data_IF_604288965291
#
_entry.id   IF_604288965291
#
_cell.length_a   1.000
_cell.length_b   1.000
_cell.length_c   1.000
_cell.angle_alpha   90.00
_cell.angle_beta   90.00
_cell.angle_gamma   90.00
#
_symmetry.space_group_name_H-M   'P 1'
#
loop_
_entity.id
_entity.type
_entity.pdbx_description
1 polymer ?
#
# COMPACT_ATOMS: atom_id res chain seq x y z
N UNK A 1 16.66 4.33 -5.71
CA UNK A 1 15.19 3.91 -5.54
C UNK A 1 14.50 4.87 -3.85
N UNK A 2 15.10 5.76 -3.46
CA UNK A 2 14.49 6.45 -2.52
C UNK A 2 13.84 7.53 -3.27
N UNK A 3 13.57 8.29 -4.37
CA UNK A 3 13.42 8.91 -4.90
C UNK A 3 11.49 9.53 -4.52
N UNK A 4 11.05 10.47 -4.20
CA UNK A 4 9.92 10.94 -4.18
C UNK A 4 9.00 10.43 -5.72
N UNK A 5 8.03 9.79 -5.72
CA UNK A 5 7.14 9.53 -6.72
C UNK A 5 6.81 11.43 -7.56
N UNK A 6 6.82 11.48 -8.97
CA UNK A 6 6.05 12.85 -9.63
C UNK A 6 5.20 12.61 -8.69
N UNK A 7 4.69 13.75 -9.10
CA UNK A 7 2.86 14.07 -8.92
C UNK A 7 2.28 13.28 -10.00
N UNK A 8 2.63 13.11 -11.22
CA UNK A 8 1.39 12.80 -12.38
C UNK A 8 1.25 11.28 -11.79
N UNK A 9 2.47 10.58 -11.39
CA UNK A 9 2.37 9.33 -10.97
C UNK A 9 1.16 9.52 -9.78
N UNK A 10 1.93 9.96 -8.76
CA UNK A 10 1.07 10.04 -7.77
C UNK A 10 -0.60 10.43 -7.56
N UNK A 11 -1.02 11.55 -8.66
CA UNK A 11 -2.42 11.73 -9.01
C UNK A 11 -3.10 10.36 -9.40
N UNK A 12 -2.24 9.96 -10.51
CA UNK A 12 -2.90 8.34 -10.85
C UNK A 12 -2.97 7.51 -10.20
N UNK A 13 -1.92 6.91 -9.05
CA UNK A 13 -2.26 6.17 -8.21
C UNK A 13 -3.26 6.41 -7.32
N UNK A 14 -3.37 7.92 -7.05
CA UNK A 14 -4.37 8.00 -6.00
C UNK A 14 -6.32 8.50 -6.75
N UNK A 15 -5.79 8.64 -8.03
CA UNK A 15 -7.47 8.75 -9.10
C UNK A 15 -7.69 6.99 -9.01
N UNK A 16 -6.88 5.92 -9.37
CA UNK A 16 -7.22 4.42 -9.48
C UNK A 16 -7.48 4.13 -7.96
N UNK A 17 -7.10 4.72 -6.45
CA UNK A 17 -7.57 4.21 -5.57
C UNK A 17 -9.00 4.23 -4.96
N UNK A 18 -9.28 5.90 -5.25
CA UNK A 18 -10.39 6.30 -5.25
C UNK A 18 -11.37 5.74 -5.80
N UNK A 19 -10.97 5.70 -7.09
CA UNK A 19 -12.02 4.92 -8.08
C UNK A 19 -12.82 3.06 -7.63
N UNK A 20 -11.33 2.53 -7.17
CA UNK A 20 -11.41 1.25 -6.66
C UNK A 20 -12.42 1.46 -5.17
N UNK A 21 -12.41 2.12 -4.77
CA UNK A 21 -13.16 2.01 -3.75
C UNK A 21 -14.55 2.35 -3.60
N UNK A 22 -14.78 3.51 -4.67
CA UNK A 22 -16.33 3.90 -4.83
C UNK A 22 -17.04 2.57 -5.43
N UNK A 23 -16.32 1.70 -6.67
CA UNK A 23 -16.71 0.68 -7.02
C UNK A 23 -17.06 -0.23 -6.25
N UNK A 24 -16.45 -0.46 -5.11
CA UNK A 24 -16.51 -1.35 -4.26
C UNK A 24 -17.69 -1.27 -3.26
N UNK A 25 -18.01 0.00 -2.87
CA UNK A 25 -18.82 0.71 -1.89
C UNK A 25 -20.41 0.11 -2.48
N UNK A 26 -19.98 -0.13 -3.60
CA UNK A 26 -21.33 -0.80 -4.61
C UNK A 26 -22.03 -2.23 -4.12
N UNK A 27 -20.83 -3.16 -3.91
CA UNK A 27 -21.50 -3.93 -3.04
C UNK A 27 -21.35 -4.20 -1.62
N UNK A 28 -22.66 -4.27 -1.44
CA UNK A 28 -23.38 -4.31 0.56
C UNK A 28 -22.65 -5.72 1.15
N UNK A 29 -22.26 -6.43 0.48
CA UNK A 29 -21.05 -7.58 1.56
C UNK A 29 -19.76 -6.56 1.41
N UNK A 30 -18.93 -6.09 0.66
CA UNK A 30 -17.72 -5.36 1.15
C UNK A 30 -18.16 -4.24 1.97
N UNK A 31 -19.12 -3.27 1.53
CA UNK A 31 -19.57 -2.56 2.59
C UNK A 31 -19.67 -3.33 4.22
N UNK A 32 -20.71 -4.04 4.51
CA UNK A 32 -20.46 -4.81 5.63
C UNK A 32 -19.41 -5.16 5.91
N UNK A 33 -18.17 -5.67 5.28
CA UNK A 33 -17.08 -5.99 5.46
C UNK A 33 -16.01 -5.25 6.12
N UNK A 34 -16.43 -3.99 5.06
CA UNK A 34 -15.26 -2.90 5.46
C UNK A 34 -15.42 -1.74 7.08
N UNK A 35 -16.49 -1.99 6.98
CA UNK A 35 -17.86 -1.08 8.20
C UNK A 35 -17.54 -2.49 9.55
N UNK A 36 -17.66 -3.55 9.66
CA UNK A 36 -17.29 -4.97 10.32
C UNK A 36 -15.74 -4.86 10.52
N UNK A 37 -14.92 -4.99 9.72
CA UNK A 37 -13.67 -4.76 10.38
C UNK A 37 -12.75 -3.66 10.58
N UNK A 38 -13.42 -2.48 10.18
CA UNK A 38 -13.07 -1.17 11.10
C UNK A 38 -13.15 -1.38 12.85
N UNK A 39 -14.83 -1.64 12.91
CA UNK A 39 -15.40 -1.71 14.36
C UNK A 39 -14.37 -2.74 14.85
N UNK A 40 -13.78 -3.55 14.83
CA UNK A 40 -13.24 -4.55 15.41
C UNK A 40 -11.79 -4.44 15.40
N UNK A 41 -11.60 -3.95 14.48
CA UNK A 41 -9.70 -3.61 14.66
C UNK A 41 -9.35 -2.62 14.57
N UNK A 42 -9.74 -1.55 14.87
CA UNK A 42 -9.84 -0.20 14.50
C UNK A 42 -10.25 0.82 15.47
N UNK A 43 -9.94 1.83 16.13
CA UNK A 43 -10.43 2.90 17.09
C UNK A 43 -11.76 3.48 16.39
N UNK A 44 -11.98 3.91 15.24
CA UNK A 44 -12.51 4.21 14.64
C UNK A 44 -13.35 3.76 13.26
N UNK A 45 -14.43 3.92 13.09
CA UNK A 45 -15.09 3.62 11.86
C UNK A 45 -15.20 5.11 11.14
N UNK A 46 -14.48 4.88 10.02
CA UNK A 46 -14.23 5.82 8.70
C UNK A 46 -15.18 5.83 7.55
N UNK A 47 -15.40 6.74 7.12
CA UNK A 47 -16.37 6.65 6.26
C UNK A 47 -15.52 6.55 4.55
N UNK A 48 -16.08 6.07 3.61
CA UNK A 48 -15.64 6.03 2.47
C UNK A 48 -14.91 7.85 1.67
N UNK A 49 -16.05 9.06 2.29
CA UNK A 49 -15.54 10.18 2.14
C UNK A 49 -14.26 10.56 3.13
N UNK A 50 -14.10 10.10 4.17
CA UNK A 50 -13.11 10.28 4.80
C UNK A 50 -11.94 9.42 4.35
N UNK A 51 -11.93 8.39 3.74
CA UNK A 51 -10.77 7.95 3.63
C UNK A 51 -10.43 8.33 1.82
N UNK A 52 -11.36 9.22 0.97
CA UNK A 52 -11.01 9.71 -0.15
C UNK A 52 -10.05 11.54 0.45
N UNK A 53 -10.85 12.21 1.32
CA UNK A 53 -9.76 13.10 1.71
C UNK A 53 -8.41 12.81 2.59
N UNK A 54 -8.26 11.85 2.74
CA UNK A 54 -7.26 11.20 3.28
C UNK A 54 -5.99 10.79 1.99
N UNK A 55 -6.60 10.41 1.09
CA UNK A 55 -5.90 10.09 0.21
C UNK A 55 -5.51 11.52 -1.03
N UNK A 56 -6.65 12.20 -0.91
CA UNK A 56 -6.01 13.49 -1.48
C UNK A 56 -5.03 14.72 -0.70
N UNK A 57 -5.07 14.23 0.24
CA UNK A 57 -3.85 14.84 1.39
C UNK A 57 -2.64 14.21 1.32
N UNK A 58 -2.47 13.27 0.66
CA UNK A 58 -0.86 12.84 0.42
C UNK A 58 -0.19 13.47 -0.77
N UNK A 59 0.90 13.18 0.18
CA UNK A 59 2.04 14.25 -1.16
C UNK A 59 2.62 12.74 -1.25
N UNK A 60 3.91 13.68 -2.51
CA UNK A 60 5.02 12.92 -2.94
C UNK A 60 5.59 12.50 -1.73
N UNK A 61 6.13 13.58 -0.57
CA UNK A 61 7.25 13.49 0.44
C UNK A 61 6.51 12.38 1.63
N UNK A 62 5.51 12.08 1.69
CA UNK A 62 4.58 11.36 2.72
C UNK A 62 5.05 9.76 2.16
N UNK A 63 5.44 9.83 0.63
CA UNK A 63 5.43 7.98 0.41
C UNK A 63 7.01 8.05 0.15
N UNK A 64 7.54 9.16 0.05
CA UNK A 64 9.28 8.76 0.28
C UNK A 64 9.58 8.34 1.63
N UNK A 65 8.84 9.02 2.33
CA UNK A 65 9.32 8.98 4.01
C UNK A 65 8.97 7.84 4.35
N UNK A 66 7.59 7.36 3.95
CA UNK A 66 7.01 5.75 4.12
C UNK A 66 7.72 5.00 3.86
N UNK A 67 8.58 4.89 2.27
CA UNK A 67 9.28 3.93 1.70
C UNK A 67 10.85 4.02 2.56
N UNK A 68 11.30 4.84 2.77
CA UNK A 68 12.67 5.17 3.50
C UNK A 68 12.31 4.36 4.78
N UNK A 69 11.15 4.17 5.53
CA UNK A 69 11.22 3.46 6.95
C UNK A 69 10.81 2.27 6.64
N UNK A 70 10.72 1.67 5.66
CA UNK A 70 10.02 0.14 5.18
C UNK A 70 10.67 -0.71 4.56
N UNK A 71 11.28 0.44 3.51
CA UNK A 71 12.33 -0.56 2.38
C UNK A 71 13.54 0.04 2.73
N UNK A 72 14.41 -1.18 3.32
CA UNK A 72 15.80 -1.24 3.97
C UNK A 72 15.86 -2.93 3.42
N UNK A 73 16.97 -2.71 2.71
CA UNK A 73 18.05 -4.11 2.70
C UNK A 73 17.72 -5.10 3.67
N UNK A 74 18.10 -4.78 4.36
CA UNK A 74 17.88 -5.44 6.26
C UNK A 74 16.46 -6.03 6.48
N UNK A 75 15.70 -5.06 6.35
CA UNK A 75 14.37 -6.02 6.40
C UNK A 75 13.74 -6.40 5.36
N UNK A 76 14.88 -6.73 3.80
CA UNK A 76 13.96 -7.48 2.85
C UNK A 76 14.21 -9.14 2.67
N UNK A 77 12.84 -9.99 2.89
CA UNK A 77 12.99 -11.36 3.02
C UNK A 77 12.52 -11.92 1.36
N UNK A 78 13.32 -12.95 1.15
CA UNK A 78 12.78 -13.89 -0.06
C UNK A 78 12.60 -15.08 0.37
N UNK A 79 11.32 -15.48 -0.32
CA UNK A 79 10.89 -16.81 -0.09
C UNK A 79 10.81 -17.47 -1.15
N UNK A 80 11.68 -18.82 -2.45
CA UNK A 80 11.23 -19.57 -3.28
C UNK A 80 11.22 -20.35 -3.27
N UNK A 81 10.11 -21.33 -3.88
CA UNK A 81 10.16 -22.97 -3.93
C UNK A 81 10.07 -22.90 -5.13
N UNK A 82 10.74 -24.04 -5.33
CA UNK A 82 11.41 -24.75 -6.86
C UNK A 82 12.78 -25.53 -6.92
N UNK A 83 12.89 -26.09 -8.19
CA UNK A 83 13.85 -26.57 -8.47
C UNK A 83 15.25 -26.26 -8.39
N UNK A 84 15.70 -24.89 -8.35
CA UNK A 84 16.70 -23.72 -8.84
C UNK A 84 17.41 -23.84 -6.43
N UNK A 85 18.12 -24.28 -6.71
CA UNK A 85 19.19 -24.21 -5.43
C UNK A 85 20.18 -23.08 -5.62
N UNK A 86 20.79 -22.65 -4.42
CA UNK A 86 21.32 -20.95 -4.55
C UNK A 86 21.43 -20.15 -3.52
N UNK A 87 21.36 -20.60 -2.46
CA UNK A 87 20.95 -19.32 -1.29
C UNK A 87 21.71 -18.52 -1.30
N UNK A 88 23.06 -18.43 -1.44
CA UNK A 88 23.96 -17.27 -1.51
C UNK A 88 23.55 -16.42 -2.92
N UNK A 89 23.31 -17.02 -4.17
CA UNK A 89 23.33 -16.05 -5.05
C UNK A 89 22.19 -15.26 -4.97
N UNK A 90 21.13 -15.96 -4.36
CA UNK A 90 19.70 -15.17 -4.25
C UNK A 90 19.98 -14.07 -3.23
N UNK A 91 20.64 -14.45 -2.23
CA UNK A 91 20.74 -13.94 -1.04
C UNK A 91 22.10 -12.55 -1.60
N UNK A 92 22.49 -12.51 -1.96
CA UNK A 92 23.22 -11.08 -3.23
C UNK A 92 22.38 -10.88 -3.91
N UNK A 93 21.53 -10.70 -4.18
CA UNK A 93 20.27 -10.42 -5.04
C UNK A 93 19.13 -9.16 -4.44
N UNK A 94 19.17 -9.69 -2.96
CA UNK A 94 18.52 -8.44 -1.89
C UNK A 94 18.84 -7.48 -1.41
N UNK A 95 18.61 -6.49 -2.59
CA UNK A 95 18.93 -5.11 -2.66
C UNK A 95 17.74 -4.17 -3.02
N UNK A 96 17.49 -3.14 -2.66
CA UNK A 96 16.90 -2.14 -3.01
C UNK A 96 17.86 -1.15 -3.95
#
# INVERSE_FOLDING_TARGET
MHQAPSEQELNKAREYTKGRLLLRMEDTRAVASWLGAQELLQDSVRTPDEVVGYLDAVEPADIARVAKSFLSDESMRLAVVGPRGGEKTLAGMLRF
#
